data_IF_604298084278
#
_entry.id   IF_604298084278
#
_cell.length_a   1.000
_cell.length_b   1.000
_cell.length_c   1.000
_cell.angle_alpha   90.00
_cell.angle_beta   90.00
_cell.angle_gamma   90.00
#
_symmetry.space_group_name_H-M   'P 1'
#
loop_
_entity.id
_entity.type
_entity.pdbx_description
1 polymer ?
#
# COMPACT_ATOMS: atom_id res chain seq x y z
N UNK A 1 -17.01 -7.48 5.04
CA UNK A 1 -15.74 -6.86 4.98
C UNK A 1 -15.86 -5.39 5.18
N UNK A 2 -15.21 -5.42 6.33
CA UNK A 2 -15.28 -3.39 6.83
C UNK A 2 -13.79 -3.21 7.89
N UNK A 3 -12.90 -2.60 7.75
CA UNK A 3 -12.08 -1.54 7.63
C UNK A 3 -11.26 -0.97 6.98
N UNK A 4 -10.56 -0.15 7.77
CA UNK A 4 -9.98 1.19 6.91
C UNK A 4 -8.67 0.71 6.53
N UNK A 5 -8.35 1.19 5.27
CA UNK A 5 -6.96 1.30 4.51
C UNK A 5 -6.00 2.27 4.71
N UNK A 6 -5.20 1.96 5.09
CA UNK A 6 -3.87 3.69 5.67
C UNK A 6 -2.98 3.30 4.74
N UNK A 7 -2.43 4.36 4.11
CA UNK A 7 -1.44 4.64 3.44
C UNK A 7 -0.21 5.96 4.40
N UNK A 8 0.98 4.74 4.54
CA UNK A 8 1.81 6.04 5.38
C UNK A 8 2.81 6.47 4.50
N UNK A 9 2.92 8.10 4.88
CA UNK A 9 3.83 8.98 4.59
C UNK A 9 4.94 9.12 5.32
N UNK A 10 5.74 8.67 5.89
CA UNK A 10 7.09 8.75 6.62
C UNK A 10 9.09 8.43 6.28
N UNK A 11 9.35 8.55 7.43
CA UNK A 11 10.56 8.44 7.17
C UNK A 11 10.97 6.71 6.48
N UNK A 12 11.96 6.44 5.68
CA UNK A 12 12.20 4.55 5.55
C UNK A 12 11.20 4.07 4.69
N UNK A 13 10.70 2.37 5.73
CA UNK A 13 9.73 1.86 5.08
C UNK A 13 8.35 2.24 4.82
N UNK A 14 7.56 2.28 3.86
CA UNK A 14 6.36 2.63 3.78
C UNK A 14 5.46 1.41 3.18
N UNK A 15 4.51 2.01 3.94
CA UNK A 15 3.23 0.51 3.91
C UNK A 15 1.95 0.83 3.62
N UNK A 16 1.33 0.09 3.41
CA UNK A 16 -0.36 0.31 3.73
C UNK A 16 0.02 -0.93 4.38
N UNK A 17 -1.25 -0.17 5.93
CA UNK A 17 -1.99 -0.64 6.69
C UNK A 17 -3.66 -1.44 6.64
N UNK A 18 -3.70 -2.25 6.97
CA UNK A 18 -5.62 -2.43 6.82
C UNK A 18 -5.64 -2.24 8.73
N UNK A 19 -6.58 -2.26 8.98
CA UNK A 19 -7.33 -1.46 10.40
C UNK A 19 -8.77 -2.54 10.31
N UNK A 20 -8.97 -3.41 11.04
CA UNK A 20 -10.08 -4.02 11.37
C UNK A 20 -11.47 -3.00 12.04
N UNK A 21 -12.48 -3.46 12.21
CA UNK A 21 -13.74 -2.94 13.04
C UNK A 21 -13.50 -3.08 13.94
N UNK A 22 -12.41 -3.68 14.48
CA UNK A 22 -12.07 -3.58 16.36
C UNK A 22 -10.98 -2.45 16.52
N UNK A 23 -10.42 -2.11 15.60
CA UNK A 23 -8.75 -1.52 15.01
C UNK A 23 -7.70 -2.31 15.44
N UNK A 24 -7.91 -3.52 15.38
CA UNK A 24 -6.46 -3.99 14.81
C UNK A 24 -5.76 -3.84 13.93
N UNK A 25 -4.41 -3.29 13.96
CA UNK A 25 -3.49 -3.06 12.60
C UNK A 25 -2.72 -4.08 12.28
N UNK A 26 -2.86 -4.57 11.09
CA UNK A 26 -2.06 -5.27 10.15
C UNK A 26 -1.20 -4.86 8.96
N UNK A 27 0.20 -5.04 8.49
CA UNK A 27 0.72 -4.79 7.50
C UNK A 27 0.29 -5.60 6.19
N UNK A 28 -0.30 -4.69 5.77
CA UNK A 28 -1.05 -4.96 4.02
C UNK A 28 -0.46 -5.57 3.15
N UNK A 29 0.90 -4.12 3.17
CA UNK A 29 1.99 -4.02 2.03
C UNK A 29 3.13 -3.25 2.43
N UNK A 30 3.90 -3.62 1.91
CA UNK A 30 5.61 -2.55 1.73
C UNK A 30 5.58 -2.03 0.93
N UNK A 31 6.06 -1.18 0.57
CA UNK A 31 6.77 -0.31 -0.86
C UNK A 31 8.01 -1.01 -0.80
N UNK A 32 8.25 -1.52 -1.95
CA UNK A 32 9.41 -2.46 -2.69
C UNK A 32 10.23 -1.37 -3.77
N UNK A 33 9.58 -0.69 -4.07
CA UNK A 33 10.06 -0.05 -5.43
C UNK A 33 10.97 2.12 -4.99
N UNK A 34 11.82 1.28 -5.21
CA UNK A 34 13.68 2.28 -4.54
C UNK A 34 13.44 3.22 -5.68
N UNK A 35 13.29 4.03 -5.25
CA UNK A 35 13.04 5.27 -5.78
C UNK A 35 14.73 6.51 -5.38
N UNK A 36 16.03 5.90 -5.18
CA UNK A 36 16.60 6.43 -4.38
C UNK A 36 17.94 5.99 -5.20
N UNK A 37 19.23 5.39 -4.81
CA UNK A 37 20.49 4.90 -5.45
C UNK A 37 20.64 3.01 -5.12
N UNK A 38 20.93 2.01 -5.65
CA UNK A 38 21.23 0.71 -5.13
C UNK A 38 22.23 0.71 -3.75
N UNK A 39 22.76 1.82 -3.32
CA UNK A 39 23.54 1.76 -1.99
C UNK A 39 22.99 2.82 -1.04
N UNK A 40 22.32 3.77 -1.20
CA UNK A 40 21.34 4.13 -0.54
C UNK A 40 19.73 4.47 -1.03
N UNK A 41 18.98 3.13 -0.76
CA UNK A 41 17.60 3.21 -1.38
C UNK A 41 17.24 3.72 -0.34
N UNK A 42 15.62 4.30 -0.76
CA UNK A 42 14.35 5.47 -0.38
C UNK A 42 13.01 4.65 -1.08
N UNK A 43 12.32 4.56 -0.01
CA UNK A 43 10.83 4.04 -0.74
C UNK A 43 9.96 5.44 -0.46
N UNK A 44 9.07 5.55 -1.44
CA UNK A 44 8.13 6.63 -1.75
C UNK A 44 6.99 6.59 -0.69
N UNK A 45 6.28 7.64 -0.35
CA UNK A 45 4.95 7.47 0.16
C UNK A 45 3.70 6.88 -0.73
N UNK A 46 3.21 6.13 0.01
CA UNK A 46 1.88 5.95 -0.69
C UNK A 46 1.20 7.20 -0.42
N UNK A 47 -0.07 7.06 -1.99
CA UNK A 47 -0.89 8.20 -1.78
C UNK A 47 -1.95 8.13 -1.90
N UNK A 48 -2.68 6.34 -1.87
CA UNK A 48 -3.62 5.92 -1.92
C UNK A 48 -4.07 4.76 -2.12
N UNK A 49 -4.55 3.96 -2.14
CA UNK A 49 -4.97 2.59 -1.94
C UNK A 49 -7.08 2.51 -2.16
N UNK A 50 -7.27 1.45 -3.17
CA UNK A 50 -8.77 1.08 -3.50
C UNK A 50 -8.81 -0.42 -3.91
N UNK A 51 -9.90 -1.04 -3.87
CA UNK A 51 -9.86 -2.17 -4.84
C UNK A 51 -10.80 -2.23 -5.60
N UNK A 52 -10.74 -2.48 -6.95
CA UNK A 52 -12.14 -2.86 -8.06
C UNK A 52 -13.28 -3.22 -7.09
N UNK A 53 -14.35 -3.01 -7.89
CA UNK A 53 -15.68 -3.63 -7.32
C UNK A 53 -15.93 -5.02 -7.45
N UNK A 54 -15.56 -5.45 -8.22
CA UNK A 54 -15.54 -7.02 -7.87
C UNK A 54 -14.41 -7.60 -6.57
N UNK A 55 -13.72 -6.66 -6.26
CA UNK A 55 -12.65 -6.84 -5.35
C UNK A 55 -11.43 -7.90 -5.90
N UNK A 56 -11.44 -8.16 -7.13
CA UNK A 56 -10.13 -8.61 -7.18
C UNK A 56 -8.61 -8.14 -7.58
N UNK A 57 -8.66 -7.17 -7.92
CA UNK A 57 -7.76 -5.73 -7.69
C UNK A 57 -7.45 -4.75 -6.98
N UNK A 58 -6.55 -5.11 -6.24
CA UNK A 58 -6.36 -3.47 -5.49
C UNK A 58 -5.39 -2.44 -5.77
N UNK A 59 -5.57 -1.42 -6.69
CA UNK A 59 -4.89 -0.33 -6.89
C UNK A 59 -4.58 0.03 -5.60
N UNK A 60 -2.46 0.78 -5.31
CA UNK A 60 -2.45 1.50 -4.72
C UNK A 60 -1.36 2.14 -5.40
N UNK A 61 -1.33 3.60 -5.12
CA UNK A 61 -0.43 4.78 -5.67
C UNK A 61 0.70 4.65 -4.92
N UNK A 62 1.35 5.10 -5.62
CA UNK A 62 3.00 5.68 -5.14
C UNK A 62 3.50 7.26 -5.63
N UNK A 63 2.97 8.18 -4.63
CA UNK A 63 2.98 9.67 -5.01
C UNK A 63 4.83 10.09 -6.33
N UNK A 64 5.50 9.53 -5.66
CA UNK A 64 7.27 9.41 -6.44
C UNK A 64 7.74 7.86 -6.61
N UNK A 65 7.75 7.84 -7.62
CA UNK A 65 7.86 8.51 -9.19
C UNK A 65 6.21 8.58 -10.15
N UNK A 66 4.91 8.35 -8.66
CA UNK A 66 3.68 8.60 -9.98
C UNK A 66 3.55 7.27 -10.06
N UNK A 67 3.71 6.09 -9.72
CA UNK A 67 3.49 4.73 -9.52
C UNK A 67 2.46 4.34 -9.37
N UNK A 68 1.76 3.57 -10.16
CA UNK A 68 0.69 2.97 -9.76
C UNK A 68 0.74 1.51 -10.03
N UNK A 69 0.34 0.88 -8.81
CA UNK A 69 0.44 -0.80 -8.84
C UNK A 69 -1.15 -1.26 -8.71
N UNK A 70 -1.15 -2.40 -10.10
CA UNK A 70 -2.42 -2.87 -9.98
C UNK A 70 -2.34 -4.70 -9.64
N UNK A 71 -2.55 -4.94 -7.94
CA UNK A 71 -2.22 -6.15 -7.61
C UNK A 71 -3.54 -6.77 -7.59
N UNK A 72 -3.15 -8.30 -8.11
CA UNK A 72 -3.91 -9.20 -8.08
C UNK A 72 -4.32 -10.11 -7.01
N UNK A 73 -5.20 -10.43 -6.44
CA UNK A 73 -4.80 -11.46 -5.13
C UNK A 73 -6.32 -12.33 -4.93
N UNK A 74 -5.79 -13.54 -4.15
CA UNK A 74 -7.05 -14.00 -2.90
C UNK A 74 -7.30 -13.12 -2.49
N UNK A 75 -7.89 -12.08 -2.65
CA UNK A 75 -8.47 -11.06 -1.30
C UNK A 75 -9.57 -11.01 -0.52
N UNK A 76 -10.35 -12.41 -1.20
CA UNK A 76 -12.13 -12.92 -0.72
C UNK A 76 -11.38 -13.38 0.62
N UNK A 77 -11.74 -12.41 1.82
CA UNK A 77 -12.33 -13.01 3.26
C UNK A 77 -11.83 -14.58 3.59
#
# INVERSE_FOLDING_TARGET
>A
SGGLMVCEDGNGAQHVFGVTRRGEVYAMARNAQNIGTPDAPEWGEFAGVTFSPDGETMFVNCYTPGTTFAVTGPWRR
#
